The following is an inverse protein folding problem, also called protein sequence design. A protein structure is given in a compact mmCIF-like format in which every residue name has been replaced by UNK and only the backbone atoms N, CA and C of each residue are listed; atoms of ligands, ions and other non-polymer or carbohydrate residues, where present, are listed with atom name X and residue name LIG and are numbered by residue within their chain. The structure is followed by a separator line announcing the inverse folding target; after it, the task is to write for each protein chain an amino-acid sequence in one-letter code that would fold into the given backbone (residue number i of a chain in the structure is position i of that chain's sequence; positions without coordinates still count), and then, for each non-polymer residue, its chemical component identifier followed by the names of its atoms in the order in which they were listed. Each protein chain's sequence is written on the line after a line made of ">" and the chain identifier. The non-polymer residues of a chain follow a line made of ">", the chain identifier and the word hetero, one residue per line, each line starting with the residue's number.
data_IF_231087472626
#
_entry.id   IF_231087472626
#
_cell.length_a   1.000
_cell.length_b   1.000
_cell.length_c   1.000
_cell.angle_alpha   90.00
_cell.angle_beta   90.00
_cell.angle_gamma   90.00
#
_symmetry.space_group_name_H-M   'P 1'
#
loop_
_entity.id
_entity.type
_entity.pdbx_description
1 polymer ?
#
# COMPACT_ATOMS: atom_id res chain seq x y z
N UNK A 1 41.51 -69.93 -59.30
CA UNK A 1 40.15 -68.95 -59.21
C UNK A 1 40.24 -68.70 -57.93
N UNK A 2 40.15 -67.33 -57.59
CA UNK A 2 39.62 -66.09 -57.73
C UNK A 2 40.16 -64.91 -57.95
N UNK A 3 40.29 -63.70 -58.82
CA UNK A 3 39.13 -62.62 -59.29
C UNK A 3 39.24 -61.18 -58.53
N UNK A 4 40.19 -60.37 -58.81
CA UNK A 4 40.01 -58.71 -58.20
C UNK A 4 38.77 -59.09 -58.77
N UNK A 5 38.11 -58.12 -58.04
CA UNK A 5 37.09 -57.09 -58.51
C UNK A 5 36.57 -56.27 -57.12
N UNK A 6 36.81 -55.12 -57.73
CA UNK A 6 36.24 -53.57 -57.51
C UNK A 6 34.95 -53.59 -56.19
N UNK A 7 36.23 -51.66 -55.64
CA UNK A 7 35.42 -50.55 -55.53
C UNK A 7 34.76 -50.78 -53.90
N UNK A 8 33.79 -49.56 -53.14
CA UNK A 8 34.36 -48.44 -53.38
C UNK A 8 34.73 -47.70 -51.63
N UNK A 9 35.16 -46.51 -51.30
CA UNK A 9 35.09 -46.26 -50.25
C UNK A 9 34.08 -45.26 -49.63
N UNK A 10 34.12 -45.66 -48.21
CA UNK A 10 32.67 -45.36 -47.65
C UNK A 10 33.58 -44.19 -46.57
N UNK A 11 32.59 -42.92 -47.61
CA UNK A 11 31.87 -41.43 -46.91
C UNK A 11 31.92 -41.07 -45.51
N UNK A 12 32.79 -39.67 -44.99
CA UNK A 12 32.89 -39.29 -43.87
C UNK A 12 31.07 -39.23 -42.99
N UNK A 13 30.79 -39.71 -41.95
CA UNK A 13 29.59 -39.58 -41.31
C UNK A 13 29.17 -37.53 -41.18
N UNK A 14 27.97 -37.82 -41.62
CA UNK A 14 27.18 -36.72 -41.23
C UNK A 14 27.06 -35.94 -39.97
N UNK A 15 26.48 -34.44 -39.29
CA UNK A 15 26.49 -33.95 -38.83
C UNK A 15 24.81 -34.47 -37.97
N UNK A 16 25.31 -34.69 -36.18
CA UNK A 16 24.09 -35.08 -35.84
C UNK A 16 22.87 -34.32 -35.10
N UNK A 17 21.83 -33.99 -35.62
CA UNK A 17 20.58 -33.36 -35.24
C UNK A 17 20.64 -32.37 -33.43
N UNK A 18 20.69 -31.08 -33.72
CA UNK A 18 20.66 -30.35 -31.93
C UNK A 18 19.32 -30.54 -31.56
N UNK A 19 19.91 -30.86 -30.35
CA UNK A 19 18.32 -31.24 -29.26
C UNK A 19 17.86 -30.16 -28.65
N UNK A 20 16.30 -30.40 -28.24
CA UNK A 20 15.40 -29.01 -28.04
C UNK A 20 16.21 -28.48 -26.78
N UNK A 21 15.68 -27.15 -26.62
CA UNK A 21 15.99 -26.32 -25.82
C UNK A 21 15.17 -26.84 -24.32
N UNK A 22 16.07 -26.64 -23.29
CA UNK A 22 15.44 -27.74 -21.67
C UNK A 22 14.71 -25.98 -21.49
N UNK A 23 13.44 -26.29 -20.59
CA UNK A 23 13.00 -25.06 -20.14
C UNK A 23 13.56 -24.40 -18.79
N UNK A 24 13.67 -22.86 -19.06
CA UNK A 24 14.45 -22.51 -18.04
C UNK A 24 13.30 -22.47 -15.98
N UNK A 25 13.97 -22.60 -15.40
CA UNK A 25 13.70 -22.91 -14.16
C UNK A 25 12.13 -22.14 -13.38
N UNK A 26 11.24 -22.25 -13.19
CA UNK A 26 10.19 -21.56 -12.55
C UNK A 26 10.92 -20.96 -11.73
N UNK A 27 10.68 -19.72 -11.45
CA UNK A 27 10.30 -18.60 -10.21
C UNK A 27 9.71 -19.08 -9.19
N UNK A 28 10.27 -19.55 -8.17
CA UNK A 28 9.46 -19.78 -7.28
C UNK A 28 9.24 -19.02 -6.39
N UNK A 29 7.52 -18.30 -6.53
CA UNK A 29 6.83 -17.45 -6.06
C UNK A 29 7.19 -17.23 -4.20
N UNK A 30 7.89 -16.65 -3.37
CA UNK A 30 7.76 -16.57 -1.93
C UNK A 30 6.52 -16.43 -1.26
N UNK A 31 5.98 -17.06 -0.40
CA UNK A 31 4.49 -16.73 0.34
C UNK A 31 4.29 -15.39 0.62
N UNK A 32 3.80 -14.87 0.01
CA UNK A 32 3.64 -13.09 0.02
C UNK A 32 2.01 -13.40 1.30
N UNK A 33 2.70 -13.00 2.72
CA UNK A 33 1.94 -12.69 3.65
C UNK A 33 0.82 -12.05 3.59
N UNK A 34 -0.03 -13.17 4.03
CA UNK A 34 -1.43 -13.01 3.66
C UNK A 34 -1.82 -11.53 4.47
N UNK A 35 -2.54 -10.48 3.01
CA UNK A 35 -3.00 -9.19 3.44
C UNK A 35 -4.10 -9.52 4.81
N UNK A 36 -4.29 -8.57 5.93
CA UNK A 36 -4.62 -8.58 7.02
C UNK A 36 -6.30 -7.78 6.47
N UNK A 37 -7.68 -8.48 6.83
CA UNK A 37 -8.53 -7.97 6.51
C UNK A 37 -8.57 -6.30 7.13
N UNK A 38 -8.69 -5.35 6.55
CA UNK A 38 -9.60 -4.51 7.04
C UNK A 38 -10.10 -4.02 8.49
N UNK A 39 -10.11 -3.27 9.13
CA UNK A 39 -10.37 -3.15 10.58
C UNK A 39 -11.82 -2.19 10.25
N UNK A 40 -13.07 -2.28 11.07
CA UNK A 40 -14.01 -1.46 10.88
C UNK A 40 -14.38 -1.20 12.32
N UNK A 41 -14.51 0.41 12.58
CA UNK A 41 -14.95 0.57 13.63
C UNK A 41 -16.23 1.92 13.49
N UNK A 42 -17.09 1.00 13.91
CA UNK A 42 -18.57 1.51 13.33
C UNK A 42 -19.40 2.72 15.25
N UNK A 43 -18.49 2.73 15.88
CA UNK A 43 -18.61 3.40 16.90
C UNK A 43 -18.22 4.67 17.31
N UNK A 44 -18.48 6.08 17.95
CA UNK A 44 -17.79 7.30 18.12
C UNK A 44 -16.48 6.93 18.74
N UNK A 45 -15.20 7.04 18.86
CA UNK A 45 -13.98 7.20 19.79
C UNK A 45 -14.15 8.70 20.41
N UNK A 46 -13.79 7.73 21.47
CA UNK A 46 -14.29 9.43 22.90
C UNK A 46 -12.57 9.77 23.09
N UNK A 47 -12.73 10.59 23.51
CA UNK A 47 -11.53 11.43 24.45
C UNK A 47 -10.55 9.65 25.73
N UNK A 48 -9.54 9.83 25.10
CA UNK A 48 -8.53 8.90 25.50
C UNK A 48 -8.53 7.59 25.34
N UNK A 49 -9.40 7.48 24.02
CA UNK A 49 -9.50 6.04 23.11
C UNK A 49 -8.14 5.92 22.49
N UNK A 50 -7.80 5.08 22.19
CA UNK A 50 -6.84 4.74 21.26
C UNK A 50 -7.03 3.39 20.36
N UNK A 51 -7.35 3.47 19.24
CA UNK A 51 -7.45 2.16 17.91
C UNK A 51 -6.37 2.21 17.55
N UNK A 52 -5.98 1.20 17.48
CA UNK A 52 -4.54 0.62 16.29
C UNK A 52 -5.28 -0.57 15.43
N UNK A 53 -4.79 -0.60 13.90
CA UNK A 53 -4.91 -1.47 13.58
C UNK A 53 -4.01 -1.79 12.51
N UNK A 54 -3.28 -3.10 13.00
CA UNK A 54 -1.94 -3.58 12.62
C UNK A 54 -2.41 -4.72 10.97
N UNK A 55 -0.98 -4.51 10.76
CA UNK A 55 -1.04 -4.63 9.45
C UNK A 55 -1.97 -4.75 8.49
N UNK A 56 -2.96 -3.48 8.26
CA UNK A 56 -3.95 -3.21 7.54
C UNK A 56 -4.86 -1.43 7.49
N UNK A 57 -5.92 -1.46 6.68
CA UNK A 57 -6.20 -0.31 6.63
C UNK A 57 -6.98 -0.37 7.63
N UNK A 58 -7.42 1.43 8.80
CA UNK A 58 -8.55 1.13 9.60
C UNK A 58 -9.70 2.01 8.68
N UNK A 59 -11.24 1.95 8.97
CA UNK A 59 -12.46 2.42 8.49
C UNK A 59 -13.05 2.70 9.62
N UNK A 60 -13.21 4.14 9.71
CA UNK A 60 -14.42 4.37 10.86
C UNK A 60 -15.36 5.19 10.26
N UNK A 61 -16.35 4.45 10.95
CA UNK A 61 -18.34 5.25 10.33
C UNK A 61 -18.35 6.47 11.84
N UNK A 62 -17.82 5.91 12.66
CA UNK A 62 -18.58 6.54 14.08
C UNK A 62 -18.57 7.61 14.26
N UNK A 63 -16.69 8.12 13.90
CA UNK A 63 -15.77 9.29 13.94
C UNK A 63 -14.71 9.05 14.98
N UNK A 64 -14.10 10.08 15.38
CA UNK A 64 -12.88 10.49 16.16
C UNK A 64 -13.74 11.56 17.12
N UNK A 65 -13.58 11.95 18.17
CA UNK A 65 -13.66 13.11 19.30
C UNK A 65 -12.31 13.66 19.03
N UNK A 66 -12.14 14.37 20.14
CA UNK A 66 -10.83 15.34 20.17
C UNK A 66 -10.03 14.97 21.73
N UNK A 67 -8.56 14.67 21.13
CA UNK A 67 -8.01 13.59 22.68
C UNK A 67 -7.92 12.31 21.96
N UNK A 68 -9.03 11.08 21.47
CA UNK A 68 -8.96 10.06 20.83
C UNK A 68 -7.80 10.29 19.65
N UNK A 69 -7.25 8.77 19.33
CA UNK A 69 -6.70 8.68 18.90
C UNK A 69 -6.81 6.87 17.65
N UNK A 70 -6.17 7.18 16.05
CA UNK A 70 -6.54 6.32 15.71
C UNK A 70 -5.24 6.01 14.70
N UNK A 71 -4.79 4.76 14.47
CA UNK A 71 -3.57 4.28 14.25
C UNK A 71 -3.81 3.38 13.19
N UNK A 72 -2.90 3.10 12.25
CA UNK A 72 -3.25 1.96 11.09
C UNK A 72 -1.79 1.98 10.51
N UNK A 73 -1.56 0.57 10.14
CA UNK A 73 0.18 0.58 9.47
C UNK A 73 -0.34 0.72 8.01
N UNK A 74 -1.57 0.42 7.46
CA UNK A 74 -2.00 1.24 6.22
C UNK A 74 -2.55 2.72 5.97
N UNK A 75 -3.97 2.71 5.13
CA UNK A 75 -4.47 4.37 5.38
C UNK A 75 -5.65 3.91 6.33
N UNK A 76 -5.87 5.17 7.00
CA UNK A 76 -6.78 5.59 7.60
C UNK A 76 -8.28 6.26 6.43
N UNK A 77 -9.10 6.02 6.82
CA UNK A 77 -10.61 6.23 5.68
C UNK A 77 -11.56 6.44 7.49
N UNK A 78 -12.09 8.18 7.75
CA UNK A 78 -12.68 8.53 8.53
C UNK A 78 -14.50 8.78 7.74
N UNK A 79 -15.31 8.45 8.35
CA UNK A 79 -16.37 8.50 7.32
C UNK A 79 -17.42 9.54 7.88
N UNK A 80 -17.39 9.70 9.38
CA UNK A 80 -17.64 10.34 10.55
C UNK A 80 -16.57 11.49 10.61
N UNK A 81 -17.21 12.67 11.81
CA UNK A 81 -16.30 13.63 12.21
C UNK A 81 -14.71 12.67 12.45
N UNK A 82 -13.74 13.44 12.07
CA UNK A 82 -12.03 13.33 12.38
C UNK A 82 -11.88 14.85 13.52
N UNK A 83 -11.90 14.70 14.99
CA UNK A 83 -11.07 15.69 15.54
C UNK A 83 -10.43 15.10 16.09
N UNK A 84 -9.85 13.93 16.36
CA UNK A 84 -8.74 13.34 17.46
C UNK A 84 -7.47 13.22 16.60
N UNK A 85 -6.45 12.86 16.84
CA UNK A 85 -5.51 12.43 16.00
C UNK A 85 -5.40 10.77 15.15
N UNK A 86 -4.92 10.93 13.81
CA UNK A 86 -5.01 10.11 12.76
C UNK A 86 -3.35 10.20 12.33
N UNK A 87 -3.00 8.91 12.35
CA UNK A 87 -1.23 8.19 12.28
C UNK A 87 -1.82 6.97 11.28
N UNK A 88 -1.39 7.33 10.30
CA UNK A 88 -1.24 6.07 8.90
C UNK A 88 -0.41 5.99 8.43
N UNK A 89 -0.10 4.94 7.63
CA UNK A 89 1.45 4.07 7.48
C UNK A 89 2.47 3.65 8.65
N UNK A 90 1.75 3.50 9.94
CA UNK A 90 2.79 3.78 11.53
C UNK A 90 3.97 2.68 10.51
N UNK A 91 3.97 1.73 9.98
CA UNK A 91 4.40 0.92 10.04
C UNK A 91 6.13 1.05 8.80
N UNK A 92 5.56 2.64 8.18
CA UNK A 92 6.51 3.45 7.29
C UNK A 92 5.89 2.93 5.72
N UNK A 93 4.26 2.90 5.33
CA UNK A 93 3.67 2.99 4.18
C UNK A 93 4.05 4.57 3.75
N UNK A 94 4.31 4.97 2.89
CA UNK A 94 5.14 6.26 2.53
C UNK A 94 3.57 6.35 1.55
N UNK A 95 2.60 5.49 0.82
CA UNK A 95 1.70 5.65 0.22
C UNK A 95 0.15 5.20 0.49
N UNK A 96 0.54 5.33 1.95
CA UNK A 96 -0.61 5.52 2.79
C UNK A 96 -1.55 6.40 2.72
N UNK A 97 -3.00 6.96 2.71
CA UNK A 97 -3.53 7.77 2.81
C UNK A 97 -4.39 8.38 3.79
N UNK A 98 -4.95 9.45 4.63
CA UNK A 98 -5.82 10.00 5.54
C UNK A 98 -7.36 10.21 4.55
N UNK A 99 -8.08 9.84 4.60
CA UNK A 99 -8.92 10.31 3.97
C UNK A 99 -10.44 10.78 4.85
N UNK A 100 -11.10 11.64 5.00
CA UNK A 100 -12.17 12.13 5.74
C UNK A 100 -12.74 12.87 5.07
N UNK A 101 -14.26 12.26 5.33
CA UNK A 101 -15.55 13.05 5.21
C UNK A 101 -15.82 14.69 5.54
N UNK A 102 -15.39 14.76 7.15
CA UNK A 102 -15.74 16.31 7.63
C UNK A 102 -14.11 16.50 8.07
N UNK A 103 -13.40 17.04 7.76
CA UNK A 103 -11.95 17.00 8.28
C UNK A 103 -11.84 18.26 9.43
N UNK A 104 -11.24 17.77 10.45
CA UNK A 104 -11.43 18.59 11.68
C UNK A 104 -10.54 18.19 12.81
N UNK A 105 -8.86 17.45 12.15
CA UNK A 105 -8.17 16.64 13.38
C UNK A 105 -6.94 18.01 13.79
N UNK A 106 -6.91 17.36 15.12
CA UNK A 106 -5.93 17.45 16.21
C UNK A 106 -4.69 17.66 15.07
N UNK A 107 -4.35 16.17 15.15
CA UNK A 107 -3.19 16.06 14.26
C UNK A 107 -3.33 15.11 13.14
N UNK A 108 -2.91 14.92 12.09
CA UNK A 108 -2.49 13.37 10.58
C UNK A 108 -0.67 13.77 10.56
N UNK A 109 -0.86 12.22 10.54
CA UNK A 109 0.56 11.77 10.25
C UNK A 109 0.35 10.70 9.18
N UNK A 110 1.34 11.05 8.61
CA UNK A 110 1.73 9.49 7.39
C UNK A 110 3.22 9.44 7.40
N UNK A 111 3.68 8.02 8.08
CA UNK A 111 4.95 7.06 7.64
C UNK A 111 5.60 8.43 8.49
N UNK A 112 5.55 8.76 9.90
CA UNK A 112 6.12 9.66 10.57
C UNK A 112 6.34 10.91 10.36
N UNK A 113 5.71 11.61 9.16
CA UNK A 113 5.59 12.90 8.81
C UNK A 113 3.99 13.23 9.33
N UNK A 114 4.18 14.35 9.91
CA UNK A 114 3.14 14.85 10.71
C UNK A 114 2.97 16.15 10.79
N UNK A 115 1.29 16.74 10.87
CA UNK A 115 0.92 18.24 10.88
C UNK A 115 0.34 18.11 12.32
N UNK A 116 0.50 19.63 13.09
CA UNK A 116 -0.91 19.72 13.51
C UNK A 116 -1.15 20.95 13.44
N UNK A 117 -2.64 20.80 14.10
CA UNK A 117 -3.69 22.34 13.58
C UNK A 117 -3.43 22.75 14.91
N UNK A 118 -3.06 23.16 15.88
CA UNK A 118 -3.26 23.89 17.09
C UNK A 118 -3.66 25.73 16.25
N UNK A 119 -3.05 26.31 15.35
CA UNK A 119 -3.22 27.04 14.70
C UNK A 119 -4.50 27.19 14.12
N UNK A 120 -5.68 26.76 13.66
CA UNK A 120 -6.72 25.96 12.95
C UNK A 120 -6.17 25.76 12.00
N UNK A 121 -7.60 24.91 11.31
CA UNK A 121 -7.44 24.04 9.87
C UNK A 121 -7.76 25.23 8.79
N UNK A 122 -6.93 25.22 7.79
CA UNK A 122 -7.17 25.93 7.12
C UNK A 122 -8.61 25.33 6.21
N UNK A 123 -9.38 26.90 5.96
CA UNK A 123 -10.93 26.98 5.47
C UNK A 123 -11.31 26.18 3.79
N UNK A 124 -10.07 26.24 3.75
CA UNK A 124 -10.47 25.18 2.00
C UNK A 124 -11.01 23.49 2.44
N UNK A 125 -10.38 23.46 3.46
CA UNK A 125 -10.23 21.88 4.07
C UNK A 125 -11.62 21.41 5.18
N UNK A 126 -11.12 22.77 6.10
CA UNK A 126 -11.79 22.68 7.77
C UNK A 126 -13.22 22.16 7.27
N UNK A 127 -13.67 21.23 7.97
CA UNK A 127 -15.13 20.27 8.36
C UNK A 127 -15.73 19.48 6.69
N UNK A 128 -14.72 20.01 5.77
CA UNK A 128 -15.15 19.31 4.44
C UNK A 128 -14.22 17.82 4.09
N UNK A 129 -15.10 17.24 2.89
CA UNK A 129 -13.88 16.12 2.31
C UNK A 129 -12.54 16.48 2.11
N UNK A 130 -11.77 15.28 2.41
CA UNK A 130 -10.33 16.18 2.31
C UNK A 130 -9.22 14.63 2.57
N UNK A 131 -8.70 14.67 2.12
CA UNK A 131 -7.20 13.58 1.60
C UNK A 131 -5.30 14.31 2.14
N UNK A 132 -5.60 13.27 2.65
CA UNK A 132 -3.98 13.68 3.23
C UNK A 132 -3.19 12.54 2.32
N UNK A 133 -1.82 12.82 2.10
CA UNK A 133 -1.14 12.22 1.19
C UNK A 133 0.23 12.58 1.40
N UNK A 134 1.23 11.72 1.50
CA UNK A 134 2.95 12.45 0.95
C UNK A 134 3.15 12.95 -0.43
N UNK A 135 3.69 14.09 -0.82
CA UNK A 135 4.38 14.75 -1.75
C UNK A 135 5.47 13.47 -2.17
N UNK A 136 6.01 12.49 -3.07
CA UNK A 136 6.88 12.23 -3.60
C UNK A 136 7.92 12.27 -2.84
N UNK A 137 9.34 12.91 -3.29
CA UNK A 137 10.54 12.55 -2.37
C UNK A 137 11.29 13.54 -1.01
N UNK A 138 10.01 14.37 -0.94
CA UNK A 138 10.66 15.65 0.26
C UNK A 138 9.63 15.40 1.09
N UNK A 139 9.01 14.23 1.27
CA UNK A 139 8.40 14.11 2.90
C UNK A 139 7.18 15.03 3.56
N UNK A 140 6.84 15.72 2.49
CA UNK A 140 5.54 16.73 2.90
C UNK A 140 4.37 16.22 2.78
N UNK A 141 3.75 16.73 3.88
CA UNK A 141 1.91 15.87 3.55
C UNK A 141 1.27 17.21 2.70
N UNK A 142 1.05 16.85 2.06
CA UNK A 142 -0.08 16.67 0.80
C UNK A 142 -1.44 17.22 1.39
N UNK A 143 -2.44 18.07 1.69
CA UNK A 143 -4.24 18.44 2.14
C UNK A 143 -4.80 18.97 1.27
N UNK A 144 -5.53 18.43 0.69
CA UNK A 144 -6.79 18.91 -0.38
C UNK A 144 -7.97 18.52 -0.36
N UNK A 145 -8.85 19.17 -0.82
CA UNK A 145 -10.37 18.86 -0.55
C UNK A 145 -10.63 18.04 -1.34
N UNK A 146 -11.47 17.22 -0.87
CA UNK A 146 -12.01 15.87 -2.16
C UNK A 146 -13.20 16.99 -2.43
N UNK A 147 -13.13 16.54 -4.30
CA UNK A 147 -14.04 17.09 -5.04
C UNK A 147 -15.52 15.92 -5.14
N UNK A 148 -16.31 16.09 -3.94
CA UNK A 148 -17.30 15.01 -4.71
C UNK A 148 -18.67 15.88 -5.21
N UNK A 149 -19.57 15.87 -6.20
CA UNK A 149 -20.22 16.05 -7.43
C UNK A 149 -21.63 15.83 -6.79
#
# INVERSE_FOLDING_TARGET
>A
AAALGDRPAPQAPAPAPAAPPSPAPAVAHAPQAAAQPTMFVDRLLRSGQQIYARGTDLVIVGGVSPGAEVIADGSIHCYGPLRGRAIAGAQGDNKARIIASNFGPELVSISGVFRTFERGIPEAVAGRAAQVRLHGTENTLNIEALQLD
#
